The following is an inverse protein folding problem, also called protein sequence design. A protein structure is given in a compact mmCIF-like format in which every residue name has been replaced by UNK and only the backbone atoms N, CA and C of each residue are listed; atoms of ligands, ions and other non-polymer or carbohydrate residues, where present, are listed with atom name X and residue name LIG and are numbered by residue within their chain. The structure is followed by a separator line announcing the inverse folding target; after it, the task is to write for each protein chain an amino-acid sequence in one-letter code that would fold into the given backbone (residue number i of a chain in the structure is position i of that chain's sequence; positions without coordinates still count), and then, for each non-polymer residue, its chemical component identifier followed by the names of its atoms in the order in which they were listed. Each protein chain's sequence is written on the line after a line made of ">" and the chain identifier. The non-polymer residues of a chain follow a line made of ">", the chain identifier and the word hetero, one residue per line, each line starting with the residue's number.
data_IF_050527174509
#
_entry.id   IF_050527174509
#
_cell.length_a   1.000
_cell.length_b   1.000
_cell.length_c   1.000
_cell.angle_alpha   90.00
_cell.angle_beta   90.00
_cell.angle_gamma   90.00
#
_symmetry.space_group_name_H-M   'P 1'
#
loop_
_entity.id
_entity.type
_entity.pdbx_description
1 polymer ?
#
# COMPACT_ATOMS: atom_id res chain seq x y z
N UNK A 1 -14.78 9.34 7.58
CA UNK A 1 -13.42 9.06 8.23
C UNK A 1 -12.28 8.51 7.56
N UNK A 2 -10.88 9.18 7.76
CA UNK A 2 -9.53 8.87 6.93
C UNK A 2 -9.70 7.40 7.04
N UNK A 3 -9.76 6.16 5.64
CA UNK A 3 -9.46 4.85 5.67
C UNK A 3 -8.36 4.41 5.66
N UNK A 4 -7.63 5.26 5.54
CA UNK A 4 -5.62 5.45 5.34
C UNK A 4 -5.13 6.05 6.47
N UNK A 5 -4.26 5.54 6.85
CA UNK A 5 -2.85 6.08 7.80
C UNK A 5 -2.05 5.71 7.05
N UNK A 6 -0.85 6.96 7.45
CA UNK A 6 0.58 7.00 7.28
C UNK A 6 1.61 6.60 8.46
N UNK A 7 2.82 6.17 8.12
CA UNK A 7 3.65 5.77 9.33
C UNK A 7 3.31 6.33 10.54
N UNK A 8 2.97 7.98 10.39
CA UNK A 8 3.12 8.84 11.95
C UNK A 8 1.67 9.21 11.86
N UNK A 9 0.83 7.77 11.72
CA UNK A 9 -0.80 8.07 11.85
C UNK A 9 -1.21 8.88 11.44
N UNK A 10 -1.04 9.60 10.72
CA UNK A 10 -1.70 10.84 10.00
C UNK A 10 -2.46 10.49 9.23
N UNK A 11 -3.58 10.72 8.94
CA UNK A 11 -4.81 10.22 7.71
C UNK A 11 -4.05 10.64 6.35
N UNK A 12 -4.48 9.68 5.61
CA UNK A 12 -4.27 9.61 4.35
C UNK A 12 -5.34 9.53 3.11
N UNK A 13 -5.18 10.40 1.94
CA UNK A 13 -6.59 10.51 1.38
C UNK A 13 -6.57 8.63 0.46
N UNK A 14 -8.11 9.21 0.18
CA UNK A 14 -8.28 7.39 -0.75
C UNK A 14 -7.98 7.38 -1.96
N UNK A 15 -7.66 8.37 -2.86
CA UNK A 15 -7.64 8.27 -3.98
C UNK A 15 -6.05 7.68 -4.60
N UNK A 16 -6.26 7.28 -5.78
CA UNK A 16 -5.02 6.51 -6.05
C UNK A 16 -3.54 7.71 -6.22
N UNK A 17 -3.80 8.96 -6.48
CA UNK A 17 -3.13 10.13 -6.42
C UNK A 17 -2.87 10.29 -4.70
N UNK A 18 -3.50 10.84 -4.09
CA UNK A 18 -3.12 10.79 -3.09
C UNK A 18 -2.16 9.89 -2.22
N UNK A 19 -2.59 8.72 -2.61
CA UNK A 19 -1.72 7.43 -1.98
C UNK A 19 -0.13 7.45 -3.09
N UNK A 20 -0.34 7.93 -3.89
CA UNK A 20 0.90 7.89 -5.02
C UNK A 20 1.72 9.31 -4.23
N UNK A 21 0.98 10.01 -3.71
CA UNK A 21 2.18 11.20 -3.29
C UNK A 21 2.63 10.94 -1.86
N UNK A 22 1.91 10.15 -1.19
CA UNK A 22 2.19 9.38 0.42
C UNK A 22 3.04 8.43 0.29
N UNK A 23 2.93 7.79 -0.80
CA UNK A 23 4.01 6.20 -0.76
C UNK A 23 5.38 6.91 -1.56
N UNK A 24 5.21 7.54 -2.89
CA UNK A 24 6.24 8.04 -3.43
C UNK A 24 7.10 9.12 -3.22
N UNK A 25 6.70 10.16 -2.28
CA UNK A 25 7.19 11.34 -1.81
C UNK A 25 6.52 11.94 -0.72
N UNK A 26 6.05 10.75 0.56
CA UNK A 26 5.82 11.27 2.09
C UNK A 26 6.47 10.13 2.37
N UNK A 27 5.59 9.72 3.54
CA UNK A 27 6.36 8.73 4.42
C UNK A 27 6.96 7.56 3.83
N UNK A 28 6.00 7.18 2.53
CA UNK A 28 6.62 5.86 2.02
C UNK A 28 5.98 4.47 2.44
N UNK A 29 4.78 4.80 3.42
CA UNK A 29 3.90 3.87 3.71
C UNK A 29 2.46 4.38 3.93
N UNK A 30 1.39 3.86 3.85
CA UNK A 30 0.49 3.84 3.88
C UNK A 30 -0.60 2.66 4.36
N UNK A 31 -1.30 2.25 5.40
CA UNK A 31 -1.75 1.30 5.93
C UNK A 31 -3.57 1.79 5.68
N UNK A 32 -4.35 0.32 5.51
CA UNK A 32 -5.95 0.30 5.64
C UNK A 32 -6.25 -0.98 6.33
N UNK A 33 -7.35 -1.11 6.21
CA UNK A 33 -8.52 -1.95 6.96
C UNK A 33 -7.54 -3.66 6.60
N UNK A 34 -6.91 -3.98 7.11
CA UNK A 34 -5.98 -5.73 6.83
C UNK A 34 -5.25 -5.65 5.49
N UNK A 35 -4.40 -4.07 5.23
CA UNK A 35 -3.98 -3.76 4.30
C UNK A 35 -3.04 -2.89 4.13
N UNK A 36 -1.73 -3.28 3.70
CA UNK A 36 -0.91 -2.43 3.49
C UNK A 36 -0.19 -1.79 2.40
N UNK A 37 0.20 -0.75 2.04
CA UNK A 37 1.32 -0.26 0.86
C UNK A 37 1.95 0.56 1.04
N UNK A 38 3.44 -0.13 0.63
CA UNK A 38 4.58 0.67 1.13
C UNK A 38 5.24 0.41 0.00
N UNK A 39 6.81 1.71 0.17
CA UNK A 39 7.99 1.69 -0.96
C UNK A 39 8.87 0.33 0.07
N UNK A 40 9.58 -0.35 -0.90
CA UNK A 40 10.42 -0.88 0.00
C UNK A 40 12.03 -0.45 -1.18
N UNK A 41 13.23 -0.64 -0.43
CA UNK A 41 14.23 0.01 -1.51
C UNK A 41 15.15 -1.99 -2.04
N UNK A 42 15.04 -2.09 -2.70
CA UNK A 42 15.59 -3.07 -3.44
C UNK A 42 16.76 -3.13 -3.84
N UNK A 43 17.11 -2.24 -3.92
CA UNK A 43 19.02 -2.20 -4.69
C UNK A 43 18.94 -0.34 -4.46
N UNK A 44 20.35 0.10 -4.80
CA UNK A 44 20.73 1.24 -4.94
C UNK A 44 20.33 2.88 -5.60
N UNK A 45 19.23 2.21 -6.93
CA UNK A 45 18.32 2.67 -7.82
C UNK A 45 17.28 1.65 -8.12
N UNK A 46 16.79 0.75 -7.53
CA UNK A 46 15.89 0.13 -7.96
C UNK A 46 14.50 0.10 -6.17
N UNK A 47 13.38 0.52 -6.94
CA UNK A 47 12.52 0.83 -5.69
C UNK A 47 11.52 0.11 -5.93
N UNK A 48 10.91 -0.77 -5.55
CA UNK A 48 9.51 -1.68 -5.52
C UNK A 48 8.62 -1.30 -4.52
N UNK A 49 7.11 -1.54 -4.93
CA UNK A 49 5.88 -1.04 -3.99
C UNK A 49 5.43 -2.52 -4.06
N UNK A 50 5.22 -2.40 -2.40
CA UNK A 50 4.89 -3.98 -1.63
C UNK A 50 3.46 -3.65 -1.32
N UNK A 51 2.75 -4.91 -1.58
CA UNK A 51 1.22 -4.63 -0.75
C UNK A 51 1.20 -5.75 -0.18
N UNK A 52 0.64 -5.71 1.04
CA UNK A 52 0.36 -6.51 2.30
C UNK A 52 -0.42 -6.61 2.95
N UNK A 53 -1.30 -7.62 2.88
CA UNK A 53 -2.59 -8.42 3.17
C UNK A 53 -2.07 -8.85 4.56
N UNK A 54 -2.92 -8.56 5.52
CA UNK A 54 -2.74 -9.28 7.02
C UNK A 54 -3.52 -10.40 7.09
N UNK A 55 -2.85 -11.13 7.86
CA UNK A 55 -3.80 -12.69 7.94
C UNK A 55 -5.21 -12.20 8.60
N UNK A 56 -6.15 -13.22 8.15
CA UNK A 56 -7.60 -12.82 8.46
C UNK A 56 -8.30 -14.30 8.75
N UNK A 57 -9.23 -14.64 9.48
CA UNK A 57 -9.26 -16.16 10.07
C UNK A 57 -9.85 -16.67 8.41
N UNK A 58 -8.74 -17.84 7.75
CA UNK A 58 -9.58 -17.96 6.67
C UNK A 58 -8.70 -17.85 5.42
N UNK A 59 -8.30 -16.82 5.79
CA UNK A 59 -6.88 -15.92 4.37
C UNK A 59 -5.32 -16.10 4.96
N UNK A 60 -4.65 -16.50 4.07
CA UNK A 60 -3.02 -16.42 4.58
C UNK A 60 -2.51 -15.18 4.46
N UNK A 61 -1.67 -15.07 5.40
CA UNK A 61 -0.74 -13.13 4.55
C UNK A 61 -0.10 -13.70 3.01
N UNK A 62 -0.90 -12.58 2.17
CA UNK A 62 -0.31 -12.41 1.26
C UNK A 62 0.19 -11.23 0.70
N UNK A 63 1.59 -11.42 0.23
CA UNK A 63 2.22 -10.25 0.06
C UNK A 63 2.95 -10.05 -1.60
N UNK A 64 2.69 -8.88 -2.20
CA UNK A 64 3.19 -8.75 -3.43
C UNK A 64 3.94 -7.69 -3.69
N UNK A 65 5.00 -7.86 -4.59
CA UNK A 65 5.13 -6.50 -4.85
C UNK A 65 5.62 -6.63 -6.17
N UNK A 66 5.66 -5.14 -6.29
CA UNK A 66 5.28 -4.28 -8.14
C UNK A 66 6.45 -3.60 -8.05
N UNK A 67 7.06 -2.88 -9.26
CA UNK A 67 8.23 -2.06 -9.27
C UNK A 67 7.74 -0.65 -10.00
N UNK A 68 7.85 -0.13 -9.48
CA UNK A 68 7.22 1.58 -9.42
C UNK A 68 6.50 1.75 -10.51
N UNK A 69 6.86 1.54 -11.51
CA UNK A 69 6.08 1.99 -12.83
C UNK A 69 4.51 1.14 -13.20
N UNK A 70 4.75 0.06 -12.01
CA UNK A 70 3.16 -0.33 -12.04
C UNK A 70 2.58 -0.13 -10.72
N UNK A 71 2.83 0.79 -10.24
CA UNK A 71 1.89 1.61 -8.95
C UNK A 71 0.54 1.44 -9.31
N UNK A 72 0.04 1.77 -10.15
CA UNK A 72 -0.88 1.79 -10.59
C UNK A 72 -1.83 -0.04 -10.22
N UNK A 73 -0.98 -0.78 -10.75
CA UNK A 73 -1.60 -2.24 -10.09
C UNK A 73 -1.43 -2.43 -8.93
N UNK A 74 -0.63 -1.92 -8.11
CA UNK A 74 -0.33 -2.06 -6.66
C UNK A 74 -1.59 -1.86 -5.67
N UNK A 75 -1.95 -0.57 -6.57
CA UNK A 75 -3.35 0.32 -5.68
C UNK A 75 -4.65 -0.19 -6.10
N UNK A 76 -4.62 -0.91 -7.50
CA UNK A 76 -5.53 -1.42 -7.17
C UNK A 76 -6.10 -3.15 -6.46
N UNK A 77 -4.80 -3.61 -6.41
CA UNK A 77 -4.34 -4.95 -5.56
C UNK A 77 -5.26 -4.23 -3.98
N UNK A 78 -4.72 -3.00 -4.06
CA UNK A 78 -4.71 -2.93 -2.52
C UNK A 78 -6.02 -2.44 -2.30
N UNK A 79 -6.54 -1.64 -3.17
CA UNK A 79 -8.16 -1.23 -3.10
C UNK A 79 -9.26 -2.43 -3.29
N UNK A 80 -8.55 -3.60 -4.06
CA UNK A 80 -8.94 -5.04 -4.52
C UNK A 80 -9.67 -5.95 -2.87
N UNK A 81 -8.26 -6.13 -2.36
CA UNK A 81 -8.09 -6.59 -0.90
C UNK A 81 -8.83 -6.07 0.00
N UNK A 82 -8.78 -4.59 0.19
CA UNK A 82 -9.90 -4.30 0.93
C UNK A 82 -11.26 -4.47 1.09
N UNK A 83 -11.61 -4.42 -0.61
CA UNK A 83 -13.78 -4.88 -0.83
C UNK A 83 -13.83 -6.12 -0.41
N UNK A 84 -12.69 -7.17 0.12
CA UNK A 84 -13.02 -8.70 -0.32
C UNK A 84 -13.26 -8.79 1.45
N UNK A 85 -13.60 -8.02 2.14
CA UNK A 85 -14.01 -8.40 3.58
C UNK A 85 -15.70 -7.76 3.89
#
# INVERSE_FOLDING_TARGET
>A
MAEYINKNGLPVGTTSKELFEEVMRGTGFVMGPNTSLFKENAGLHDKNIVVSRMPSPGKETETQTFLVNQFQEAVDLFNSWRNQD
#
